data_IF_625644555274
#
_entry.id   IF_625644555274
#
_cell.length_a   1.000
_cell.length_b   1.000
_cell.length_c   1.000
_cell.angle_alpha   90.00
_cell.angle_beta   90.00
_cell.angle_gamma   90.00
#
_symmetry.space_group_name_H-M   'P 1'
#
loop_
_entity.id
_entity.type
_entity.pdbx_description
1 polymer ?
#
# COMPACT_ATOMS: atom_id res chain seq x y z
N UNK A 1 -24.13 -6.79 -12.43
CA UNK A 1 -23.88 -7.00 -11.04
C UNK A 1 -22.25 -6.68 -10.62
N UNK A 2 -22.52 -5.24 -10.05
CA UNK A 2 -21.18 -4.33 -9.79
C UNK A 2 -20.15 -5.57 -9.24
N UNK A 3 -18.91 -5.22 -9.98
CA UNK A 3 -17.60 -6.28 -9.21
C UNK A 3 -17.61 -5.69 -8.07
N UNK A 4 -17.19 -6.15 -6.31
CA UNK A 4 -16.71 -5.74 -5.60
C UNK A 4 -15.06 -5.69 -5.63
N UNK A 5 -15.40 -3.94 -5.33
CA UNK A 5 -13.99 -3.07 -5.67
C UNK A 5 -13.05 -3.19 -4.01
N UNK A 6 -12.10 -4.08 -4.17
CA UNK A 6 -11.53 -4.61 -3.19
C UNK A 6 -10.19 -4.03 -2.92
N UNK A 7 -8.99 -3.03 -1.80
CA UNK A 7 -7.95 -2.51 -2.26
C UNK A 7 -7.53 -3.03 -1.03
N UNK A 8 -6.40 -3.80 -1.46
CA UNK A 8 -5.32 -4.48 -0.67
C UNK A 8 -4.55 -2.75 -0.56
N UNK A 9 -4.42 -2.17 0.44
CA UNK A 9 -3.85 -1.00 1.33
C UNK A 9 -2.76 -1.36 2.01
N UNK A 10 -1.59 -1.14 1.16
CA UNK A 10 -0.27 -1.20 2.43
C UNK A 10 0.09 0.31 2.69
N UNK A 11 0.49 0.24 3.99
CA UNK A 11 1.37 1.22 4.63
C UNK A 11 2.34 1.08 5.34
N UNK A 12 3.37 2.19 4.97
CA UNK A 12 4.44 1.85 5.59
C UNK A 12 4.63 3.28 6.57
N UNK A 13 6.26 3.44 6.80
CA UNK A 13 6.06 4.07 8.13
C UNK A 13 7.13 5.41 7.47
N UNK A 14 5.92 6.44 7.39
CA UNK A 14 6.57 7.39 6.56
C UNK A 14 5.46 8.47 7.48
N UNK A 15 5.85 9.74 7.35
CA UNK A 15 4.59 10.66 7.74
C UNK A 15 3.33 10.81 7.91
N UNK A 16 3.14 10.76 6.41
CA UNK A 16 1.60 10.60 6.05
C UNK A 16 0.88 9.29 6.67
N UNK A 17 1.60 8.32 6.94
CA UNK A 17 0.61 7.35 7.64
C UNK A 17 -0.31 7.62 8.67
N UNK A 18 -0.11 8.67 9.41
CA UNK A 18 -0.51 9.31 11.11
C UNK A 18 -1.92 9.85 10.18
N UNK A 19 -1.80 9.98 8.92
CA UNK A 19 -3.48 10.79 8.57
C UNK A 19 -4.32 9.33 7.53
N UNK A 20 -3.75 8.34 7.83
CA UNK A 20 -4.39 7.13 6.78
C UNK A 20 -5.90 7.07 7.43
N UNK A 21 -6.82 7.05 8.56
CA UNK A 21 -7.55 6.99 8.43
C UNK A 21 -8.28 8.49 7.73
N UNK A 22 -8.05 9.05 7.48
CA UNK A 22 -8.63 10.07 6.21
C UNK A 22 -8.62 9.60 5.22
N UNK A 23 -7.48 9.15 4.53
CA UNK A 23 -7.47 8.35 2.82
C UNK A 23 -8.78 7.09 3.01
N UNK A 24 -8.75 6.16 4.31
CA UNK A 24 -9.46 5.42 3.82
C UNK A 24 -11.15 5.74 3.84
N UNK A 25 -11.34 6.38 4.57
CA UNK A 25 -12.89 7.38 4.62
C UNK A 25 -13.18 7.72 3.00
N UNK A 26 -12.13 8.69 2.33
CA UNK A 26 -12.29 8.98 1.25
C UNK A 26 -12.72 7.77 -0.26
N UNK A 27 -11.54 6.59 0.41
CA UNK A 27 -11.59 5.42 -0.54
C UNK A 27 -13.03 4.79 -0.03
N UNK A 28 -13.37 4.54 1.08
CA UNK A 28 -15.34 4.49 1.43
C UNK A 28 -16.15 5.01 0.83
N UNK A 29 -15.86 6.16 0.58
CA UNK A 29 -16.88 7.12 0.23
C UNK A 29 -16.94 6.45 -1.70
N UNK A 30 -15.47 6.61 -2.47
CA UNK A 30 -15.45 6.19 -3.47
C UNK A 30 -16.03 4.80 -3.71
N UNK A 31 -16.57 3.98 -2.97
CA UNK A 31 -17.25 2.90 -3.31
C UNK A 31 -15.62 1.48 -2.97
N UNK A 32 -14.41 1.76 -2.32
CA UNK A 32 -14.01 0.71 -2.14
C UNK A 32 -14.10 0.01 -0.50
N UNK A 33 -14.01 -1.15 -0.84
CA UNK A 33 -13.90 -1.87 0.47
C UNK A 33 -12.10 -2.45 0.46
N UNK A 34 -11.90 -1.16 1.15
CA UNK A 34 -10.61 -1.06 2.15
C UNK A 34 -9.79 -2.33 2.96
N UNK A 35 -8.66 -3.21 2.91
CA UNK A 35 -8.57 -3.84 3.84
C UNK A 35 -6.81 -4.01 4.23
N UNK A 36 -6.40 -3.11 5.38
CA UNK A 36 -4.78 -2.88 5.25
C UNK A 36 -4.19 -3.78 6.07
N UNK A 37 -3.14 -3.37 5.49
CA UNK A 37 -1.48 -4.18 5.73
C UNK A 37 -0.78 -3.12 5.66
N UNK A 38 -0.18 -3.17 7.35
CA UNK A 38 1.29 -2.37 7.97
C UNK A 38 2.16 -3.30 7.75
N UNK A 39 3.34 -2.72 7.40
CA UNK A 39 4.60 -3.12 7.96
C UNK A 39 5.25 -2.92 9.06
N UNK A 40 5.69 -3.73 10.01
CA UNK A 40 6.02 -4.12 11.16
C UNK A 40 6.30 -2.36 11.71
N UNK A 41 7.54 -1.77 11.39
CA UNK A 41 7.25 -0.33 11.73
C UNK A 41 5.90 0.78 11.78
N UNK A 42 5.55 0.56 10.56
CA UNK A 42 4.08 1.35 10.78
C UNK A 42 3.27 1.00 11.39
N UNK A 43 3.32 -0.51 12.01
CA UNK A 43 2.01 -0.99 12.71
C UNK A 43 2.24 -0.24 13.92
N UNK A 44 3.56 0.17 14.86
CA UNK A 44 3.72 0.80 15.56
C UNK A 44 3.55 2.52 15.83
N UNK A 45 3.31 2.94 14.62
CA UNK A 45 2.11 4.46 14.52
C UNK A 45 1.37 4.85 14.46
N UNK A 46 0.51 3.48 14.06
CA UNK A 46 -0.63 3.44 14.14
C UNK A 46 -2.01 2.95 14.90
N UNK A 47 -2.89 3.31 15.63
CA UNK A 47 -3.77 2.99 15.98
C UNK A 47 -5.01 1.25 15.45
N UNK A 48 -4.22 0.08 15.30
CA UNK A 48 -4.44 -0.88 14.47
C UNK A 48 -6.02 -0.96 15.48
N UNK A 49 -6.13 -0.98 16.20
CA UNK A 49 -8.06 -1.17 16.59
C UNK A 49 -9.11 -0.37 16.10
N UNK A 50 -8.61 0.68 15.81
CA UNK A 50 -9.50 1.90 15.40
C UNK A 50 -9.76 1.92 14.04
N UNK A 51 -8.58 1.38 13.26
CA UNK A 51 -8.43 1.23 11.60
C UNK A 51 -9.26 -0.40 11.35
N UNK A 52 -8.91 -1.32 12.21
CA UNK A 52 -10.08 -2.24 11.90
C UNK A 52 -11.61 -2.35 12.00
N UNK A 53 -11.99 -1.15 12.99
CA UNK A 53 -13.17 -0.79 13.33
C UNK A 53 -13.64 0.06 12.46
N UNK A 54 -13.14 1.12 11.43
CA UNK A 54 -13.25 1.85 10.46
C UNK A 54 -13.35 1.01 9.25
N UNK A 55 -12.59 -0.36 8.84
CA UNK A 55 -12.54 -1.11 7.56
C UNK A 55 -13.23 -2.14 7.96
N UNK A 56 -13.93 -2.74 8.80
CA UNK A 56 -14.81 -3.57 8.97
C UNK A 56 -13.57 -4.78 9.08
N UNK A 57 -12.41 -5.19 8.98
CA UNK A 57 -11.42 -5.86 8.52
C UNK A 57 -9.91 -5.71 9.19
N UNK A 58 -9.50 -6.77 10.37
CA UNK A 58 -8.26 -6.76 10.66
C UNK A 58 -7.09 -6.20 10.08
N UNK A 59 -6.35 -5.15 10.69
CA UNK A 59 -5.14 -4.66 10.38
C UNK A 59 -3.96 -5.97 10.11
N UNK A 60 -3.47 -6.11 8.83
CA UNK A 60 -2.76 -7.53 8.84
C UNK A 60 -1.01 -6.81 9.40
N UNK A 61 -0.48 -7.52 9.58
CA UNK A 61 0.92 -7.34 9.59
C UNK A 61 2.00 -8.10 9.81
N UNK A 62 1.14 -9.66 10.34
CA UNK A 62 2.20 -10.48 10.54
C UNK A 62 1.62 -11.67 9.03
N UNK A 63 3.06 -12.74 8.61
CA UNK A 63 2.28 -13.96 8.22
C UNK A 63 1.24 -14.83 8.78
N UNK A 64 0.62 -15.31 7.83
CA UNK A 64 -0.49 -16.13 9.41
C UNK A 64 -0.17 -17.83 8.77
N UNK A 65 -0.04 -18.24 9.94
CA UNK A 65 0.46 -20.08 9.62
C UNK A 65 -0.03 -20.79 9.26
N UNK A 66 0.11 -21.78 8.58
CA UNK A 66 -0.65 -22.46 7.43
C UNK A 66 -1.87 -23.35 8.04
N UNK A 67 -2.77 -23.14 7.40
CA UNK A 67 -4.44 -23.61 8.08
C UNK A 67 -4.60 -22.55 8.36
N UNK A 68 -4.63 -21.03 9.04
CA UNK A 68 -5.03 -20.01 9.33
C UNK A 68 -5.91 -19.62 8.55
N UNK A 69 -7.13 -18.96 8.21
CA UNK A 69 -7.99 -18.75 7.13
C UNK A 69 -7.69 -17.43 6.78
N UNK A 70 -7.70 -17.07 5.40
CA UNK A 70 -7.62 -15.66 4.82
C UNK A 70 -8.41 -14.30 5.70
N UNK A 71 -7.79 -13.27 5.79
CA UNK A 71 -8.99 -12.72 6.92
C UNK A 71 -9.42 -11.65 5.83
N UNK A 72 -8.73 -11.26 5.04
CA UNK A 72 -9.17 -10.01 4.05
C UNK A 72 -9.59 -10.77 2.65
N UNK A 73 -10.90 -10.07 1.92
CA UNK A 73 -11.39 -10.86 0.69
C UNK A 73 -10.13 -10.46 -0.11
N UNK A 74 -10.25 -11.72 -1.85
CA UNK A 74 -9.53 -11.31 -2.63
C UNK A 74 -9.62 -9.98 -3.03
N UNK A 75 -8.30 -9.34 -3.35
CA UNK A 75 -8.13 -7.42 -3.90
C UNK A 75 -8.26 -7.73 -5.06
N UNK A 76 -8.93 -6.46 -5.41
CA UNK A 76 -9.08 -6.10 -6.89
C UNK A 76 -7.85 -5.33 -7.53
N UNK A 77 -7.44 -4.43 -6.74
CA UNK A 77 -6.59 -3.56 -6.93
C UNK A 77 -5.33 -3.62 -5.55
N UNK A 78 -4.30 -2.95 -5.50
CA UNK A 78 -3.05 -2.89 -4.59
C UNK A 78 -2.79 -1.31 -4.36
N UNK A 79 -2.80 -0.80 -3.50
CA UNK A 79 -1.69 0.45 -3.14
C UNK A 79 -1.03 0.39 -1.93
N UNK A 80 0.05 1.03 -2.28
CA UNK A 80 1.32 1.09 -1.38
C UNK A 80 0.98 2.73 -0.92
N UNK A 81 0.47 3.07 0.22
CA UNK A 81 0.57 4.67 0.38
C UNK A 81 0.98 4.31 2.18
N UNK A 82 2.20 5.20 2.71
CA UNK A 82 2.61 6.10 1.79
C UNK A 82 3.87 4.63 1.32
N UNK A 83 4.36 5.12 0.13
CA UNK A 83 5.50 4.07 0.20
C UNK A 83 6.90 4.65 0.36
N UNK A 84 7.46 4.01 1.31
CA UNK A 84 9.09 4.12 1.38
C UNK A 84 10.15 3.71 0.98
N UNK A 85 11.76 4.54 0.90
CA UNK A 85 12.71 4.17 0.05
C UNK A 85 12.91 2.48 0.59
N UNK A 86 12.52 2.21 1.72
CA UNK A 86 13.18 0.91 2.05
C UNK A 86 12.36 0.14 1.34
N UNK A 87 10.91 0.11 1.54
CA UNK A 87 10.07 -0.71 0.92
C UNK A 87 9.98 -1.02 -0.33
N UNK A 88 10.25 0.27 -1.81
CA UNK A 88 10.08 -0.10 -3.09
C UNK A 88 11.55 -0.24 -3.36
N UNK A 89 12.87 -0.41 -2.44
CA UNK A 89 14.17 -0.46 -3.10
C UNK A 89 14.02 -2.75 -2.84
N UNK A 90 13.50 -2.97 -1.70
CA UNK A 90 13.14 -4.26 -1.27
C UNK A 90 11.99 -5.12 -2.34
N UNK A 91 11.19 -4.38 -2.58
CA UNK A 91 10.20 -5.05 -3.52
C UNK A 91 11.01 -4.97 -4.75
N UNK A 92 11.51 -3.65 -5.42
CA UNK A 92 12.17 -3.79 -6.85
C UNK A 92 13.25 -4.86 -6.56
N UNK A 93 13.53 -5.32 -5.96
CA UNK A 93 15.00 -6.72 -6.08
C UNK A 93 14.04 -7.99 -5.65
N UNK A 94 12.84 -8.25 -5.21
CA UNK A 94 11.86 -9.06 -5.23
C UNK A 94 11.68 -8.98 -3.35
N UNK A 95 12.63 -8.96 -2.59
CA UNK A 95 12.87 -9.32 -1.05
C UNK A 95 11.78 -9.43 -0.62
N UNK A 96 11.08 -10.27 0.04
CA UNK A 96 9.99 -10.84 -0.04
C UNK A 96 9.55 -11.25 2.11
N UNK A 97 10.93 -10.09 3.09
CA UNK A 97 10.66 -10.79 4.17
C UNK A 97 9.31 -10.29 5.46
N UNK A 98 8.84 -9.53 4.41
CA UNK A 98 6.99 -8.95 5.58
C UNK A 98 5.98 -9.54 4.95
N UNK A 99 5.08 -10.02 5.68
CA UNK A 99 3.74 -9.70 4.67
C UNK A 99 3.71 -8.52 3.52
N UNK A 100 3.47 -7.41 4.49
CA UNK A 100 3.86 -6.10 3.33
C UNK A 100 4.44 -6.13 1.84
N UNK A 101 5.40 -6.61 1.88
CA UNK A 101 6.04 -7.05 0.52
C UNK A 101 5.32 -8.31 -0.29
N UNK A 102 5.42 -9.50 0.92
CA UNK A 102 4.32 -10.05 0.09
C UNK A 102 3.21 -9.75 -0.52
N UNK A 103 2.84 -9.43 -0.23
CA UNK A 103 1.41 -8.74 -0.89
C UNK A 103 1.69 -8.39 -2.07
N UNK A 104 2.79 -7.30 -2.21
CA UNK A 104 3.13 -6.27 -3.01
C UNK A 104 4.18 -7.32 -4.41
N UNK A 105 4.99 -8.09 -4.08
CA UNK A 105 5.18 -9.06 -4.99
C UNK A 105 4.25 -10.01 -5.44
N UNK A 106 3.47 -10.83 -4.82
CA UNK A 106 2.39 -11.60 -5.28
C UNK A 106 1.11 -11.00 -6.11
N UNK A 107 1.34 -9.62 -6.16
CA UNK A 107 0.39 -8.81 -6.95
C UNK A 107 0.84 -8.44 -8.22
N UNK A 108 2.28 -8.36 -8.30
CA UNK A 108 2.73 -8.70 -9.58
C UNK A 108 2.67 -9.61 -10.57
N UNK A 109 2.74 -10.63 -9.91
CA UNK A 109 3.10 -12.01 -10.14
C UNK A 109 1.51 -12.65 -10.54
N UNK A 110 0.61 -11.85 -10.23
CA UNK A 110 -1.15 -12.24 -10.09
C UNK A 110 -1.32 -11.42 -11.58
N UNK A 111 -0.46 -10.35 -11.10
CA UNK A 111 -1.16 -8.93 -12.56
C UNK A 111 -2.60 -8.51 -12.52
N UNK A 112 -2.20 -8.07 -10.79
CA UNK A 112 -3.41 -7.12 -10.24
C UNK A 112 -3.03 -5.72 -10.26
N UNK A 113 -3.67 -4.58 -10.42
CA UNK A 113 -3.07 -3.71 -10.91
C UNK A 113 -2.34 -2.80 -9.25
N UNK A 114 -1.51 -2.32 -9.78
CA UNK A 114 -0.84 -2.04 -8.34
C UNK A 114 -0.75 -0.04 -8.51
N UNK A 115 -0.72 0.79 -7.73
CA UNK A 115 0.00 1.94 -7.47
C UNK A 115 0.55 2.24 -5.93
N UNK A 116 2.02 2.61 -6.59
CA UNK A 116 2.69 3.18 -5.64
C UNK A 116 2.62 4.70 -5.31
N UNK A 117 3.07 5.15 -4.20
CA UNK A 117 2.67 6.66 -3.36
C UNK A 117 3.74 6.77 -2.99
N UNK A 118 4.93 7.00 -3.20
CA UNK A 118 5.90 7.17 -2.23
C UNK A 118 6.10 9.09 -1.45
N UNK A 119 6.99 8.67 -0.16
CA UNK A 119 7.01 9.66 0.42
C UNK A 119 8.38 9.51 1.08
N UNK A 120 9.01 9.70 0.02
CA UNK A 120 10.46 9.25 0.67
C UNK A 120 11.48 10.84 0.56
N UNK A 121 12.72 10.53 1.48
CA UNK A 121 13.25 12.21 2.06
C UNK A 121 14.49 12.37 0.36
N UNK A 122 14.32 13.87 0.29
CA UNK A 122 15.32 14.19 -0.93
C UNK A 122 16.61 13.20 -1.21
N UNK A 123 17.34 13.30 -0.27
CA UNK A 123 18.59 12.90 0.14
C UNK A 123 18.51 11.28 -0.34
N UNK A 124 17.66 10.73 -0.37
CA UNK A 124 17.10 9.34 -0.43
C UNK A 124 16.66 9.19 -1.73
N UNK A 125 15.89 9.93 -2.33
CA UNK A 125 15.38 10.12 -3.80
C UNK A 125 17.06 10.43 -4.61
N UNK A 126 17.69 10.90 -4.42
CA UNK A 126 18.99 11.02 -5.05
C UNK A 126 20.03 9.48 -4.91
N UNK A 127 19.61 9.00 -4.12
CA UNK A 127 20.38 7.31 -3.64
C UNK A 127 20.48 6.82 -5.26
N UNK A 128 21.48 6.39 -5.79
CA UNK A 128 21.36 5.79 -7.17
C UNK A 128 20.95 4.88 -7.52
N UNK A 129 20.57 3.81 -6.54
CA UNK A 129 19.71 2.63 -6.77
C UNK A 129 18.14 2.90 -6.67
N UNK A 130 17.66 4.36 -6.34
CA UNK A 130 16.18 4.47 -6.27
C UNK A 130 15.55 4.29 -7.55
N UNK A 131 15.92 5.87 -8.39
CA UNK A 131 15.40 5.74 -9.78
C UNK A 131 15.31 4.08 -10.59
N UNK A 132 16.26 3.55 -10.87
CA UNK A 132 16.30 2.56 -10.79
C UNK A 132 15.67 0.97 -10.33
N UNK A 133 14.98 1.42 -9.23
CA UNK A 133 14.22 1.16 -8.49
C UNK A 133 12.93 1.23 -9.05
N UNK A 134 12.25 2.50 -9.35
CA UNK A 134 11.28 2.70 -9.80
C UNK A 134 10.79 2.31 -10.71
N UNK A 135 12.02 2.82 -11.58
CA UNK A 135 11.84 2.07 -13.51
C UNK A 135 11.61 0.78 -13.27
N UNK A 136 12.27 0.20 -12.62
CA UNK A 136 12.24 -1.56 -12.57
C UNK A 136 10.78 -1.81 -12.26
N UNK A 137 9.95 -0.86 -11.21
CA UNK A 137 8.87 -1.31 -10.60
C UNK A 137 7.60 -0.71 -11.82
N UNK A 138 7.88 0.53 -12.46
CA UNK A 138 7.14 1.19 -13.39
C UNK A 138 7.26 -0.30 -15.29
N UNK A 139 8.21 -0.72 -15.14
CA UNK A 139 8.72 -1.76 -16.04
C UNK A 139 7.84 -2.97 -15.88
N UNK A 140 7.48 -3.22 -14.73
CA UNK A 140 6.76 -4.34 -13.87
C UNK A 140 5.12 -3.81 -14.22
N UNK A 141 4.75 -2.47 -14.93
CA UNK A 141 3.16 -2.14 -14.57
C UNK A 141 2.97 -1.85 -13.39
N UNK A 142 3.76 -1.41 -12.09
CA UNK A 142 3.06 -0.59 -11.50
C UNK A 142 2.83 1.08 -11.37
N UNK A 143 1.83 1.87 -11.12
CA UNK A 143 1.56 3.26 -11.08
C UNK A 143 2.79 3.65 -10.66
N UNK A 144 3.37 4.59 -10.56
CA UNK A 144 3.99 5.83 -9.35
C UNK A 144 3.42 7.50 -9.55
N UNK A 145 2.70 7.47 -8.37
CA UNK A 145 2.59 8.78 -7.72
C UNK A 145 3.09 9.42 -6.82
N UNK A 146 3.78 10.18 -6.73
CA UNK A 146 4.90 10.76 -5.56
C UNK A 146 3.72 11.46 -4.68
N UNK A 147 3.35 11.30 -2.98
CA UNK A 147 3.14 12.23 -2.43
C UNK A 147 3.33 13.63 -2.66
N UNK A 148 2.41 14.50 -2.59
CA UNK A 148 2.84 15.56 -2.42
C UNK A 148 3.18 16.59 -1.48
N UNK A 149 4.14 17.57 -0.91
CA UNK A 149 4.44 18.07 0.06
C UNK A 149 3.43 18.83 0.81
N UNK A 150 2.73 18.99 0.77
CA UNK A 150 1.62 18.97 1.31
C UNK A 150 0.46 18.12 1.16
N UNK A 151 0.28 17.11 1.80
CA UNK A 151 -0.64 16.08 2.00
C UNK A 151 -2.03 16.29 1.13
N UNK A 152 -2.34 15.84 0.25
CA UNK A 152 -3.49 15.99 -0.35
C UNK A 152 -4.00 14.29 -0.59
N UNK A 153 -4.90 13.97 0.05
CA UNK A 153 -5.76 11.98 -0.30
C UNK A 153 -6.38 12.30 -1.13
N UNK A 154 -6.90 13.94 -2.07
CA UNK A 154 -7.45 13.42 -3.20
C UNK A 154 -7.42 12.71 -4.34
N UNK A 155 -5.78 13.14 -4.67
CA UNK A 155 -4.89 13.00 -5.71
C UNK A 155 -4.70 11.82 -5.54
N UNK A 156 -4.50 10.71 -4.67
CA UNK A 156 -4.31 9.34 -4.72
C UNK A 156 -6.03 8.91 -4.91
N UNK A 157 -7.07 9.33 -4.62
CA UNK A 157 -7.82 8.45 -4.64
C UNK A 157 -8.37 8.60 -5.84
N UNK A 158 -8.70 9.74 -6.68
CA UNK A 158 -8.78 10.27 -8.00
C UNK A 158 -7.51 9.06 -8.79
N UNK A 159 -6.40 8.85 -8.64
CA UNK A 159 -5.62 8.07 -9.32
C UNK A 159 -5.97 6.49 -9.11
N UNK A 160 -6.46 6.28 -7.85
CA UNK A 160 -6.88 4.87 -7.55
C UNK A 160 -8.86 4.46 -8.05
N UNK A 161 -9.41 5.32 -8.99
CA UNK A 161 -10.34 5.27 -9.53
C UNK A 161 -10.22 4.27 -11.00
N UNK A 162 -9.30 4.48 -11.31
CA UNK A 162 -9.00 3.80 -12.90
C UNK A 162 -8.10 2.52 -12.80
N UNK A 163 -7.85 1.84 -11.73
CA UNK A 163 -7.13 0.85 -10.83
C UNK A 163 -7.96 -0.46 -11.24
#
# INVERSE_FOLDING_TARGET
MSQSRVLALVVCAAPPVLRIAELIDLLQEDGWTVCLTATPTAATWIDREALAAQTGYPVRVEWRKPGEPEPHPPATAVAVVPATFNVINKWAQGINDTLALGILNEALGAGIPVHAFPNVKEQLTAHPSYDRHLRSLQDAAVAVTPLPAELDWHTAVHRLRFA
#
